data_IF_743283014933
#
_entry.id   IF_743283014933
#
_cell.length_a   1.000
_cell.length_b   1.000
_cell.length_c   1.000
_cell.angle_alpha   90.00
_cell.angle_beta   90.00
_cell.angle_gamma   90.00
#
_symmetry.space_group_name_H-M   'P 1'
#
loop_
_entity.id
_entity.type
_entity.pdbx_description
1 polymer ?
#
# COMPACT_ATOMS: atom_id res chain seq x y z
N UNK A 1 12.36 -3.88 8.51
CA UNK A 1 12.81 -4.92 7.24
C UNK A 1 12.55 -3.84 5.90
N UNK A 2 13.06 -4.31 5.19
CA UNK A 2 13.17 -3.29 3.74
C UNK A 2 11.87 -3.77 2.76
N UNK A 3 11.43 -3.24 2.24
CA UNK A 3 10.33 -3.56 1.25
C UNK A 3 11.21 -3.90 -0.10
N UNK A 4 10.97 -4.70 -0.90
CA UNK A 4 11.51 -5.28 -2.29
C UNK A 4 10.63 -4.57 -3.25
N UNK A 5 9.40 -4.96 -2.94
CA UNK A 5 8.57 -5.03 -4.56
C UNK A 5 7.26 -4.45 -4.00
N UNK A 6 6.71 -3.59 -4.55
CA UNK A 6 5.12 -3.62 -4.43
C UNK A 6 3.99 -3.81 -5.52
N UNK A 7 2.95 -4.05 -4.99
CA UNK A 7 1.80 -4.67 -6.38
C UNK A 7 0.84 -4.07 -5.80
N UNK A 8 -0.18 -3.99 -6.78
CA UNK A 8 -1.79 -3.67 -6.35
C UNK A 8 -2.78 -4.69 -7.06
N UNK A 9 -3.46 -5.18 -6.66
CA UNK A 9 -4.45 -5.83 -7.61
C UNK A 9 -5.60 -5.13 -7.35
N UNK A 10 -6.88 -5.81 -7.65
CA UNK A 10 -8.34 -4.82 -7.45
C UNK A 10 -8.66 -4.32 -6.36
N UNK A 11 -8.24 -5.25 -5.37
CA UNK A 11 -8.42 -4.91 -3.64
C UNK A 11 -7.49 -4.93 -2.93
N UNK A 12 -6.53 -5.19 -3.33
CA UNK A 12 -4.92 -5.34 -2.30
C UNK A 12 -3.98 -4.77 -2.82
N UNK A 13 -3.10 -4.18 -1.90
CA UNK A 13 -1.31 -3.99 -1.97
C UNK A 13 -0.73 -5.18 -1.28
N UNK A 14 0.20 -5.66 -2.06
CA UNK A 14 0.88 -6.91 -1.55
C UNK A 14 2.19 -6.32 -1.89
N UNK A 15 3.44 -5.94 -0.57
CA UNK A 15 4.69 -5.43 -0.45
C UNK A 15 5.19 -7.16 -0.26
N UNK A 16 6.44 -7.21 -1.12
CA UNK A 16 7.25 -8.59 -0.43
C UNK A 16 8.93 -7.89 -0.09
N UNK A 17 8.98 -8.34 1.15
CA UNK A 17 9.73 -7.83 1.92
C UNK A 17 11.45 -8.86 1.89
N UNK A 18 12.57 -7.87 2.35
CA UNK A 18 13.75 -8.70 2.08
C UNK A 18 13.91 -10.02 2.39
N UNK A 19 13.14 -10.38 3.76
CA UNK A 19 13.41 -11.94 4.29
C UNK A 19 12.44 -13.06 2.89
N UNK A 20 11.51 -12.30 2.04
CA UNK A 20 10.75 -13.31 1.30
C UNK A 20 9.14 -13.10 1.90
N UNK A 21 8.92 -12.86 3.03
CA UNK A 21 7.86 -12.34 3.39
C UNK A 21 6.76 -11.23 2.43
N UNK A 22 5.78 -11.11 2.68
CA UNK A 22 4.65 -11.14 1.55
C UNK A 22 3.62 -10.09 3.11
N UNK A 23 3.76 -8.53 2.71
CA UNK A 23 2.44 -7.60 3.91
C UNK A 23 1.22 -7.84 2.60
N UNK A 24 0.02 -8.28 2.99
CA UNK A 24 -1.20 -7.72 2.24
C UNK A 24 -2.21 -6.84 2.79
N UNK A 25 -2.53 -5.93 2.68
CA UNK A 25 -3.23 -5.13 3.05
C UNK A 25 -4.35 -4.71 2.17
N UNK A 26 -5.38 -4.36 2.92
CA UNK A 26 -6.93 -3.98 1.34
C UNK A 26 -6.70 -2.78 1.15
N UNK A 27 -7.04 -2.52 -0.38
CA UNK A 27 -6.55 -1.13 -1.02
C UNK A 27 -7.52 0.17 -0.17
N UNK A 28 -8.73 -0.50 0.45
CA UNK A 28 -9.74 0.47 1.06
C UNK A 28 -8.84 1.15 2.41
N UNK A 29 -7.84 0.46 2.93
CA UNK A 29 -7.36 1.35 3.90
C UNK A 29 -6.10 2.22 3.82
N UNK A 30 -6.81 2.64 2.18
CA UNK A 30 -5.82 3.91 1.34
C UNK A 30 -6.27 4.58 0.53
N UNK A 31 -7.18 5.58 0.73
CA UNK A 31 -8.16 5.92 0.04
C UNK A 31 -7.68 6.52 -1.06
N UNK A 32 -6.16 7.21 -1.03
CA UNK A 32 -5.64 8.01 -2.60
C UNK A 32 -5.22 6.42 -3.41
N UNK A 33 -4.21 5.50 -2.82
CA UNK A 33 -3.62 4.72 -3.63
C UNK A 33 -5.56 3.62 -4.53
N UNK A 34 -6.73 3.92 -3.31
CA UNK A 34 -7.83 2.51 -3.69
C UNK A 34 -8.19 3.34 -4.99
N UNK A 35 -8.15 4.86 -5.19
CA UNK A 35 -8.72 5.78 -6.27
C UNK A 35 -7.72 5.97 -7.76
N UNK A 36 -6.91 5.64 -7.21
CA UNK A 36 -5.57 5.79 -8.29
C UNK A 36 -5.38 5.07 -9.24
N UNK A 37 -5.02 5.39 -10.12
CA UNK A 37 -5.09 4.58 -11.71
C UNK A 37 -3.97 3.63 -11.86
N UNK A 38 -4.27 2.49 -13.17
CA UNK A 38 -3.13 1.50 -12.44
C UNK A 38 -1.55 2.41 -12.53
N UNK A 39 -1.91 3.34 -13.97
CA UNK A 39 -0.21 3.72 -13.83
C UNK A 39 0.03 4.58 -12.49
N UNK A 40 -0.58 5.35 -11.51
CA UNK A 40 0.09 5.85 -10.91
C UNK A 40 0.59 4.78 -9.59
N UNK A 41 -0.54 3.96 -9.27
CA UNK A 41 -0.08 2.57 -8.70
C UNK A 41 1.58 2.06 -9.25
N UNK A 42 1.88 1.86 -10.31
CA UNK A 42 3.44 1.36 -10.50
C UNK A 42 4.14 2.20 -10.35
N UNK A 43 4.19 3.83 -10.31
CA UNK A 43 5.18 4.44 -10.12
C UNK A 43 4.76 4.61 -8.26
N UNK A 44 6.18 4.35 -7.71
CA UNK A 44 6.41 3.90 -6.47
C UNK A 44 7.64 4.00 -6.32
N UNK A 45 8.63 4.36 -5.42
CA UNK A 45 9.25 4.77 -4.64
C UNK A 45 9.26 3.84 -2.80
N UNK A 46 10.80 2.85 -3.18
CA UNK A 46 11.35 2.17 -2.19
C UNK A 46 12.17 2.41 -0.87
N UNK A 47 12.07 2.99 0.06
CA UNK A 47 12.64 3.03 1.25
C UNK A 47 13.11 1.91 2.16
N UNK A 48 14.04 2.25 2.86
CA UNK A 48 14.37 1.07 3.93
C UNK A 48 13.25 1.12 5.04
N UNK A 49 12.42 2.02 4.86
CA UNK A 49 10.62 1.33 6.32
C UNK A 49 9.37 1.63 5.48
N UNK A 50 9.70 1.84 3.86
CA UNK A 50 8.04 2.09 3.44
C UNK A 50 7.93 2.28 1.71
N UNK A 51 7.19 2.35 0.97
CA UNK A 51 7.37 2.51 0.01
C UNK A 51 6.42 4.11 0.01
N UNK A 52 6.69 4.81 -1.07
CA UNK A 52 5.84 6.11 -1.40
C UNK A 52 5.34 6.28 -3.08
N UNK A 53 4.45 6.84 -3.19
CA UNK A 53 3.80 6.84 -4.35
C UNK A 53 3.59 8.43 -4.59
N UNK A 54 4.63 9.29 -5.39
CA UNK A 54 4.76 10.98 -5.56
C UNK A 54 3.35 11.38 -6.26
N UNK A 55 2.75 10.71 -7.45
CA UNK A 55 1.62 11.47 -7.66
C UNK A 55 0.60 11.59 -7.47
N UNK A 56 0.46 10.59 -5.93
CA UNK A 56 -0.78 10.59 -5.34
C UNK A 56 -0.51 10.84 -3.80
N UNK A 57 0.78 11.07 -3.81
CA UNK A 57 1.64 11.67 -2.26
C UNK A 57 1.21 10.85 -0.97
N UNK A 58 0.99 9.96 -1.57
CA UNK A 58 0.70 8.78 -0.44
C UNK A 58 1.92 8.10 -0.14
N UNK A 59 2.06 7.50 1.25
CA UNK A 59 3.55 7.28 2.05
C UNK A 59 3.22 6.19 2.89
N UNK A 60 3.24 4.93 2.63
CA UNK A 60 2.98 3.86 3.79
C UNK A 60 4.46 3.05 4.48
N UNK A 61 4.31 3.38 5.70
CA UNK A 61 5.71 2.11 6.28
C UNK A 61 5.23 0.78 6.52
N UNK A 62 6.17 -0.38 6.48
CA UNK A 62 5.89 -1.11 6.36
C UNK A 62 5.30 -0.98 7.94
N UNK A 63 5.72 -1.03 9.37
CA UNK A 63 5.67 -0.91 10.33
C UNK A 63 3.92 -0.72 10.55
N UNK A 64 3.13 0.25 10.01
CA UNK A 64 1.92 1.01 9.84
C UNK A 64 1.22 -0.33 9.46
N UNK A 65 1.67 -0.81 8.33
CA UNK A 65 0.62 -1.85 8.01
C UNK A 65 0.60 -3.02 8.54
N UNK A 66 1.44 -3.75 8.95
CA UNK A 66 1.73 -4.71 9.74
C UNK A 66 0.69 -4.30 11.13
N UNK A 67 0.76 -3.46 12.01
CA UNK A 67 0.13 -3.08 13.08
C UNK A 67 -1.69 -2.26 12.59
N UNK A 68 -1.60 -2.76 11.38
CA UNK A 68 -3.16 -2.54 10.69
C UNK A 68 -3.31 -0.88 10.62
N UNK A 69 -2.53 0.00 10.55
CA UNK A 69 -2.43 1.72 10.22
C UNK A 69 -3.88 1.96 8.99
N UNK A 70 -4.84 2.03 9.67
CA UNK A 70 -5.31 2.73 8.17
C UNK A 70 -4.79 4.15 7.75
N UNK A 71 -5.05 5.04 6.68
CA UNK A 71 -5.24 6.31 6.48
C UNK A 71 -6.19 6.97 6.78
N UNK A 72 -5.86 8.24 7.20
CA UNK A 72 -7.49 9.20 7.81
C UNK A 72 -8.61 8.82 6.54
N UNK A 73 -9.76 8.73 6.21
CA UNK A 73 -11.01 8.74 5.40
C UNK A 73 -10.97 7.11 5.08
N UNK A 74 -10.33 6.34 5.38
CA UNK A 74 -10.61 4.93 5.23
C UNK A 74 -12.13 4.24 4.99
N UNK A 75 -13.08 4.07 4.81
CA UNK A 75 -14.17 3.63 4.73
C UNK A 75 -14.23 1.83 4.11
N UNK A 76 -14.56 0.97 5.32
CA UNK A 76 -15.02 0.01 4.67
C UNK A 76 -15.57 -0.36 3.47
N UNK A 77 -15.28 -1.01 2.64
CA UNK A 77 -16.54 -1.61 1.29
C UNK A 77 -17.86 -1.92 2.43
N UNK A 78 -18.89 -1.62 2.31
CA UNK A 78 -20.56 -2.56 2.82
C UNK A 78 -20.30 -3.87 1.81
N UNK A 79 -20.60 -4.91 3.00
CA UNK A 79 -21.07 -6.08 1.49
C UNK A 79 -21.62 -5.71 0.56
N UNK A 80 -21.77 -6.66 -0.14
CA UNK A 80 -22.67 -6.66 -1.51
C UNK A 80 -23.56 -8.01 -1.34
#
# INVERSE_FOLDING_TARGET
>A
MEPLHAACTDAELIVTLANGQKVVTPLWWYPRLLHATPQQRAKYELSPFGVHWPDIDEDLSIEGMLVGSKAPGANQPEPS
#
